data_IF_721406413665
#
_entry.id   IF_721406413665
#
_cell.length_a   1.000
_cell.length_b   1.000
_cell.length_c   1.000
_cell.angle_alpha   90.00
_cell.angle_beta   90.00
_cell.angle_gamma   90.00
#
_symmetry.space_group_name_H-M   'P 1'
#
loop_
_entity.id
_entity.type
_entity.pdbx_description
1 polymer ?
#
# COMPACT_ATOMS: atom_id res chain seq x y z
N UNK A 1 -22.30 -23.91 -12.96
CA UNK A 1 -20.75 -24.23 -12.98
C UNK A 1 -19.99 -23.04 -12.41
N UNK A 2 -19.44 -23.08 -11.11
CA UNK A 2 -18.52 -21.76 -11.01
C UNK A 2 -17.51 -22.02 -12.09
N UNK A 3 -17.14 -20.91 -12.75
CA UNK A 3 -16.17 -20.57 -14.25
C UNK A 3 -14.95 -20.95 -12.80
N UNK A 4 -14.72 -22.67 -13.45
CA UNK A 4 -13.42 -22.63 -12.76
C UNK A 4 -12.06 -22.22 -13.41
N UNK A 5 -11.92 -20.66 -12.21
CA UNK A 5 -11.19 -20.00 -12.79
C UNK A 5 -9.64 -21.10 -13.54
N UNK A 6 -8.87 -20.78 -14.76
CA UNK A 6 -8.00 -21.72 -14.98
C UNK A 6 -6.74 -21.46 -14.00
N UNK A 7 -5.74 -22.06 -13.42
CA UNK A 7 -4.98 -21.98 -12.87
C UNK A 7 -3.90 -20.70 -13.14
N UNK A 8 -4.10 -20.63 -14.53
CA UNK A 8 -3.29 -19.37 -14.64
C UNK A 8 -4.14 -17.96 -14.33
N UNK A 9 -5.47 -18.15 -14.12
CA UNK A 9 -6.09 -16.77 -13.70
C UNK A 9 -5.67 -16.37 -12.87
N UNK A 10 -5.64 -17.52 -12.11
CA UNK A 10 -5.86 -17.73 -10.44
C UNK A 10 -4.54 -17.48 -10.02
N UNK A 11 -3.25 -17.65 -10.91
CA UNK A 11 -1.82 -17.36 -10.82
C UNK A 11 -1.51 -15.68 -10.80
N UNK A 12 -2.40 -15.60 -11.81
CA UNK A 12 -2.03 -13.62 -12.72
C UNK A 12 -2.26 -13.42 -11.21
N UNK A 13 -3.76 -13.22 -10.82
CA UNK A 13 -4.49 -12.64 -10.09
C UNK A 13 -3.58 -12.54 -8.80
N UNK A 14 -3.16 -13.27 -8.17
CA UNK A 14 -2.09 -13.80 -7.39
C UNK A 14 -0.56 -13.08 -7.56
N UNK A 15 -0.09 -13.44 -8.80
CA UNK A 15 0.74 -12.32 -8.77
C UNK A 15 0.84 -10.71 -8.96
N UNK A 16 -0.51 -10.38 -9.43
CA UNK A 16 -0.65 -8.75 -9.19
C UNK A 16 -0.82 -8.26 -7.68
N UNK A 17 -2.03 -9.63 -6.84
CA UNK A 17 -2.02 -8.81 -5.42
C UNK A 17 -0.69 -9.16 -4.03
N UNK A 18 -0.04 -9.91 -4.78
CA UNK A 18 0.87 -10.36 -3.70
C UNK A 18 2.20 -9.34 -4.69
N UNK A 19 2.35 -8.99 -5.37
CA UNK A 19 3.51 -8.39 -6.33
C UNK A 19 4.17 -7.36 -4.67
N UNK A 20 3.30 -6.42 -4.42
CA UNK A 20 3.57 -5.39 -2.88
C UNK A 20 4.49 -6.23 -1.75
N UNK A 21 4.03 -7.30 -1.96
CA UNK A 21 4.43 -8.29 -1.02
C UNK A 21 5.74 -9.09 -0.72
N UNK A 22 6.64 -9.00 -1.86
CA UNK A 22 7.58 -9.32 -2.30
C UNK A 22 8.59 -7.89 -2.98
N UNK A 23 8.00 -7.17 -3.40
CA UNK A 23 8.73 -5.78 -3.87
C UNK A 23 9.45 -5.23 -2.95
N UNK A 24 8.42 -4.28 -1.87
CA UNK A 24 9.06 -3.31 -1.07
C UNK A 24 10.53 -4.12 0.11
N UNK A 25 10.46 -5.79 0.29
CA UNK A 25 11.67 -6.10 0.96
C UNK A 25 12.43 -6.24 0.13
N UNK A 26 12.24 -6.67 -1.41
CA UNK A 26 13.31 -6.69 -2.39
C UNK A 26 14.22 -5.13 -2.42
N UNK A 27 13.71 -3.92 -2.77
CA UNK A 27 14.16 -2.77 -2.67
C UNK A 27 14.82 -2.35 -1.49
N UNK A 28 13.98 -3.27 -0.25
CA UNK A 28 15.23 -2.20 1.04
C UNK A 28 16.35 -3.23 0.74
N UNK A 29 16.28 -4.53 0.26
CA UNK A 29 17.75 -5.11 0.24
C UNK A 29 18.53 -4.88 -0.66
N UNK A 30 18.43 -4.59 -2.27
CA UNK A 30 18.21 -3.49 -2.94
C UNK A 30 19.44 -2.65 -2.18
N UNK A 31 18.53 -1.86 -1.82
CA UNK A 31 19.10 -0.19 -1.07
C UNK A 31 20.38 -0.93 -0.05
N UNK A 32 20.09 -1.56 0.54
CA UNK A 32 21.37 -1.80 1.59
C UNK A 32 22.95 -2.78 0.73
N UNK A 33 22.41 -3.97 -0.21
CA UNK A 33 23.63 -4.29 -0.87
C UNK A 33 24.10 -3.07 -1.55
N UNK A 34 23.48 -2.10 -2.26
CA UNK A 34 24.37 -1.01 -2.48
C UNK A 34 25.37 -0.01 -1.54
N UNK A 35 24.33 0.34 -0.14
CA UNK A 35 25.15 0.67 0.31
C UNK A 35 26.41 -0.13 1.08
N UNK A 36 26.23 -1.48 1.27
CA UNK A 36 26.98 -2.68 1.37
C UNK A 36 28.23 -1.93 0.92
N UNK A 37 28.19 -2.20 -0.50
CA UNK A 37 29.47 -2.12 -1.43
C UNK A 37 30.10 -0.87 -2.09
N UNK A 38 29.03 0.02 -1.91
CA UNK A 38 29.78 1.85 -1.46
C UNK A 38 30.77 2.21 -0.49
N UNK A 39 30.13 0.77 1.24
CA UNK A 39 30.86 1.64 2.45
C UNK A 39 32.82 0.57 2.09
N UNK A 40 32.07 -0.41 1.48
CA UNK A 40 33.58 -1.93 1.63
C UNK A 40 34.23 -1.09 0.40
N UNK A 41 34.06 -0.42 -0.43
CA UNK A 41 34.96 0.21 -1.44
C UNK A 41 35.47 1.31 -0.97
N UNK A 42 34.73 2.03 -0.20
CA UNK A 42 35.50 3.06 0.45
C UNK A 42 36.37 2.83 1.21
N UNK A 43 36.45 1.98 1.59
CA UNK A 43 37.23 1.86 3.45
C UNK A 43 38.18 0.57 2.67
N UNK A 44 38.12 -0.08 1.43
CA UNK A 44 39.09 -0.72 0.67
C UNK A 44 40.12 0.37 -0.05
N UNK A 45 39.58 1.59 -0.18
CA UNK A 45 40.01 2.40 -0.82
C UNK A 45 40.96 3.22 0.12
N UNK A 46 40.65 3.00 1.34
CA UNK A 46 41.74 3.55 2.18
C UNK A 46 42.70 2.44 3.09
N UNK A 47 42.14 1.75 3.04
CA UNK A 47 43.57 0.26 3.28
C UNK A 47 44.59 0.36 2.25
N UNK A 48 44.18 0.25 1.17
CA UNK A 48 45.02 0.29 0.01
C UNK A 48 46.13 1.31 -0.02
N UNK A 49 45.59 2.91 0.64
CA UNK A 49 46.44 4.00 0.26
C UNK A 49 47.12 4.32 1.46
N UNK A 50 46.66 3.46 2.84
CA UNK A 50 47.80 3.30 3.34
C UNK A 50 48.97 2.55 3.21
N UNK A 51 48.57 0.92 2.83
CA UNK A 51 49.02 -0.09 2.07
C UNK A 51 50.43 0.73 1.22
N UNK A 52 50.05 1.09 0.58
CA UNK A 52 50.74 1.87 -1.07
C UNK A 52 51.84 3.09 -0.25
N UNK A 53 51.41 3.60 0.91
CA UNK A 53 52.46 4.73 1.63
C UNK A 53 53.76 3.67 2.45
N UNK A 54 53.18 2.40 3.39
CA UNK A 54 53.96 1.92 3.68
C UNK A 54 54.85 0.85 2.74
N UNK A 55 54.60 0.81 1.59
CA UNK A 55 55.33 0.29 0.31
C UNK A 55 56.59 1.10 0.09
N UNK A 56 56.19 2.03 -0.36
CA UNK A 56 56.97 3.51 -0.37
C UNK A 56 57.97 3.77 0.67
N UNK A 57 57.62 3.50 1.90
CA UNK A 57 58.50 4.10 2.95
C UNK A 57 59.11 3.21 2.90
N UNK A 58 59.50 1.39 2.47
CA UNK A 58 60.06 0.45 3.36
C UNK A 58 60.87 0.57 1.76
N UNK A 59 60.96 1.53 0.73
CA UNK A 59 61.81 1.60 -0.35
C UNK A 59 63.15 2.48 0.03
N UNK A 60 62.90 3.13 1.06
CA UNK A 60 63.82 4.21 1.42
C UNK A 60 64.35 3.94 2.89
N UNK A 61 64.74 2.10 3.13
CA UNK A 61 65.77 2.95 4.68
C UNK A 61 64.84 3.29 5.83
N UNK A 62 63.87 3.08 6.13
CA UNK A 62 63.20 3.80 7.25
C UNK A 62 63.44 3.64 8.50
N UNK A 63 63.55 5.16 9.43
CA UNK A 63 63.47 4.17 10.55
C UNK A 63 62.82 2.90 11.40
N UNK A 64 62.49 2.49 12.18
CA UNK A 64 61.88 1.28 12.86
C UNK A 64 60.81 1.62 13.52
N UNK A 65 60.61 3.06 13.67
CA UNK A 65 59.22 3.75 14.39
C UNK A 65 58.97 4.19 13.26
N UNK A 66 58.85 4.33 12.31
CA UNK A 66 58.17 4.99 10.77
C UNK A 66 57.37 3.97 10.06
N UNK A 67 57.86 2.28 10.66
CA UNK A 67 57.55 1.34 9.84
C UNK A 67 56.69 0.81 10.76
N UNK A 68 56.57 0.65 12.17
CA UNK A 68 55.62 0.49 13.08
C UNK A 68 54.77 1.27 13.37
N UNK A 69 54.57 2.75 13.28
CA UNK A 69 53.73 3.50 12.84
C UNK A 69 52.91 3.24 11.95
N UNK A 70 53.32 3.10 10.08
CA UNK A 70 52.33 2.74 9.45
C UNK A 70 51.67 1.23 9.77
N UNK A 71 52.78 0.49 10.20
CA UNK A 71 51.78 -0.64 10.17
C UNK A 71 50.52 -0.71 11.34
N UNK A 72 50.85 -0.21 12.68
CA UNK A 72 49.15 0.36 13.48
C UNK A 72 48.40 1.19 12.65
N UNK A 73 48.79 2.15 11.10
CA UNK A 73 47.58 2.78 10.43
C UNK A 73 47.03 1.63 9.89
N UNK A 74 48.20 0.88 9.10
CA UNK A 74 47.52 -0.49 8.15
C UNK A 74 46.25 -1.40 9.07
N UNK A 75 46.88 -1.43 10.52
CA UNK A 75 46.09 -2.54 11.04
C UNK A 75 44.91 -1.90 11.80
N UNK A 76 44.70 -0.15 11.24
CA UNK A 76 43.72 0.04 12.52
C UNK A 76 42.77 0.80 11.25
N UNK A 77 42.97 0.41 9.73
CA UNK A 77 42.14 0.66 8.71
C UNK A 77 41.57 -0.33 8.26
N UNK A 78 42.13 -1.67 8.48
CA UNK A 78 42.00 -3.18 7.95
C UNK A 78 40.67 -3.26 9.54
N UNK A 79 41.05 -2.67 10.69
CA UNK A 79 40.02 -3.49 11.67
C UNK A 79 38.42 -2.54 11.54
N UNK A 80 38.31 -1.28 10.53
CA UNK A 80 37.30 -0.55 10.23
C UNK A 80 36.91 -1.39 8.59
N UNK A 81 37.55 -1.40 8.26
CA UNK A 81 37.20 -2.43 7.05
C UNK A 81 36.57 -3.70 7.98
N UNK A 82 37.01 -4.36 8.28
CA UNK A 82 36.29 -5.44 8.89
C UNK A 82 34.88 -4.96 9.61
N UNK A 83 34.93 -4.07 10.21
CA UNK A 83 33.54 -3.98 11.17
C UNK A 83 32.48 -3.36 10.43
N UNK A 84 32.91 -2.30 9.70
CA UNK A 84 31.67 -1.92 8.23
C UNK A 84 31.22 -2.77 7.53
N UNK A 85 32.21 -3.81 7.33
CA UNK A 85 32.11 -5.50 6.15
C UNK A 85 30.85 -6.13 7.00
N UNK A 86 31.40 -6.47 8.32
CA UNK A 86 30.08 -6.99 9.10
C UNK A 86 29.19 -6.39 9.67
N UNK A 87 29.14 -4.98 10.31
CA UNK A 87 27.76 -4.30 9.84
C UNK A 87 26.56 -4.64 8.62
N UNK A 88 27.39 -4.35 7.67
CA UNK A 88 27.01 -4.29 6.23
C UNK A 88 26.26 -5.60 5.67
N UNK A 89 27.09 -6.79 5.76
CA UNK A 89 26.66 -8.41 5.64
C UNK A 89 25.27 -8.30 6.75
N UNK A 90 25.26 -8.35 7.89
CA UNK A 90 24.77 -8.65 8.49
C UNK A 90 23.03 -7.91 8.18
N UNK A 91 23.25 -6.93 7.94
CA UNK A 91 22.13 -5.82 7.32
C UNK A 91 21.67 -6.46 6.14
N UNK A 92 22.21 -7.07 5.07
CA UNK A 92 22.17 -7.50 3.64
C UNK A 92 21.05 -9.09 4.45
N UNK A 93 21.78 -9.98 5.25
CA UNK A 93 21.41 -10.85 5.56
C UNK A 93 19.98 -11.07 6.39
N UNK A 94 20.19 -9.89 7.03
CA UNK A 94 18.52 -9.78 7.53
C UNK A 94 17.45 -9.76 6.62
N UNK A 95 17.94 -8.86 5.53
CA UNK A 95 16.82 -7.90 4.35
C UNK A 95 16.57 -9.42 3.25
N UNK A 96 17.54 -10.03 3.22
CA UNK A 96 17.87 -11.42 2.80
C UNK A 96 16.38 -12.41 3.40
N UNK A 97 16.73 -12.21 4.53
CA UNK A 97 15.85 -14.02 5.32
C UNK A 97 14.86 -13.52 5.54
N UNK A 98 14.44 -12.00 5.17
CA UNK A 98 12.58 -11.39 5.86
C UNK A 98 11.80 -11.70 3.89
N UNK A 99 12.99 -11.74 2.87
CA UNK A 99 12.69 -11.66 1.58
C UNK A 99 12.20 -13.25 1.15
N UNK A 100 13.46 -14.40 1.78
CA UNK A 100 13.12 -15.87 1.97
C UNK A 100 11.80 -16.46 2.64
N UNK A 101 11.40 -15.65 3.77
CA UNK A 101 10.55 -16.18 4.62
C UNK A 101 9.01 -15.77 3.82
N UNK A 102 8.66 -14.24 3.43
CA UNK A 102 8.16 -14.29 2.48
C UNK A 102 7.59 -14.77 1.36
N UNK A 103 9.17 -15.03 0.66
CA UNK A 103 8.90 -16.59 -0.50
C UNK A 103 8.38 -17.45 -0.09
N UNK A 104 8.91 -18.40 1.01
CA UNK A 104 8.43 -19.69 1.45
C UNK A 104 6.50 -19.38 2.67
N UNK A 105 5.76 -17.89 2.72
CA UNK A 105 4.87 -17.74 3.09
C UNK A 105 4.01 -17.95 1.94
N UNK A 106 4.78 -17.51 0.70
CA UNK A 106 3.70 -17.43 -0.89
C UNK A 106 3.87 -19.08 -1.44
N UNK A 107 4.67 -19.68 -1.19
CA UNK A 107 4.43 -20.94 -1.36
C UNK A 107 3.61 -21.78 -1.08
N UNK A 108 3.44 -21.60 0.90
CA UNK A 108 2.26 -22.14 1.27
C UNK A 108 0.95 -22.39 0.86
N UNK A 109 0.56 -21.44 -0.06
CA UNK A 109 -0.43 -21.73 -1.30
C UNK A 109 -0.98 -22.55 -1.96
N UNK A 110 0.33 -23.13 -1.91
CA UNK A 110 0.37 -24.51 -2.68
C UNK A 110 0.34 -26.14 -2.28
N UNK A 111 -0.54 -25.59 -0.80
CA UNK A 111 -0.48 -26.70 0.16
C UNK A 111 -1.54 -27.54 -0.50
N UNK A 112 -1.80 -28.98 -0.90
CA UNK A 112 -3.14 -29.43 -0.98
C UNK A 112 -4.11 -29.63 0.79
N UNK A 113 -3.54 -28.85 1.53
CA UNK A 113 -4.09 -29.94 2.81
C UNK A 113 -4.99 -28.51 3.25
N UNK A 114 -6.21 -28.36 3.22
CA UNK A 114 -7.05 -27.97 3.48
C UNK A 114 -7.18 -26.98 4.77
N UNK A 115 -6.71 -27.35 5.78
CA UNK A 115 -6.74 -26.88 6.76
C UNK A 115 -5.19 -25.85 6.75
N UNK A 116 -3.66 -26.14 5.99
CA UNK A 116 -3.11 -25.03 5.38
C UNK A 116 -3.78 -23.77 5.11
N UNK A 117 -4.01 -24.25 3.94
CA UNK A 117 -5.00 -23.60 2.82
C UNK A 117 -5.86 -22.18 4.02
N UNK A 118 -6.66 -22.57 4.48
CA UNK A 118 -7.35 -22.01 5.53
C UNK A 118 -6.64 -20.82 6.33
N UNK A 119 -5.71 -21.63 7.11
CA UNK A 119 -4.51 -20.49 7.73
C UNK A 119 -3.71 -19.70 7.01
N UNK A 120 -3.40 -20.02 5.50
CA UNK A 120 -2.80 -18.93 5.06
C UNK A 120 -3.68 -18.17 4.52
N UNK A 121 -4.89 -18.60 3.85
CA UNK A 121 -5.68 -17.50 3.77
C UNK A 121 -6.22 -16.12 4.60
N UNK A 122 -6.21 -16.38 6.23
CA UNK A 122 -6.45 -15.80 7.35
C UNK A 122 -5.13 -15.08 7.09
N UNK A 123 -3.72 -15.56 7.34
CA UNK A 123 -2.66 -14.49 7.22
C UNK A 123 -2.67 -13.42 5.70
N UNK A 124 -3.01 -14.69 4.91
CA UNK A 124 -3.27 -13.31 4.14
C UNK A 124 -4.17 -12.49 4.09
N UNK A 125 -5.28 -12.05 4.63
CA UNK A 125 -6.29 -11.28 4.69
C UNK A 125 -5.51 -10.51 5.86
N UNK A 126 -5.11 -10.75 7.40
CA UNK A 126 -4.71 -10.06 8.17
C UNK A 126 -3.39 -8.93 7.63
N UNK A 127 -2.66 -9.27 6.82
CA UNK A 127 -1.81 -8.43 5.89
C UNK A 127 -2.19 -7.72 5.14
N UNK A 128 -3.71 -8.07 4.20
CA UNK A 128 -3.75 -7.12 3.69
C UNK A 128 -4.32 -5.89 4.57
N UNK A 129 -5.18 -6.02 5.80
CA UNK A 129 -5.81 -5.32 7.29
C UNK A 129 -4.54 -4.72 7.10
N UNK A 130 -3.60 -5.01 7.60
CA UNK A 130 -2.34 -4.21 8.29
C UNK A 130 -1.86 -3.39 6.76
N UNK A 131 -1.22 -3.40 5.69
CA UNK A 131 -0.63 -2.67 5.03
C UNK A 131 -2.48 -1.61 5.24
N UNK A 132 -3.36 -1.66 4.72
CA UNK A 132 -4.44 -0.69 4.71
C UNK A 132 -4.52 -0.01 5.96
N UNK A 133 -4.58 -0.57 6.91
CA UNK A 133 -4.73 0.15 8.27
C UNK A 133 -3.35 1.29 8.12
N UNK A 134 -2.10 1.06 7.82
CA UNK A 134 -0.84 1.74 8.21
C UNK A 134 -1.45 2.51 6.98
N UNK A 135 -1.67 2.16 5.84
CA UNK A 135 -1.95 3.36 4.33
C UNK A 135 -2.93 4.59 5.03
N UNK A 136 -4.02 4.09 6.22
CA UNK A 136 -5.10 5.27 6.73
C UNK A 136 -4.69 5.54 7.90
N UNK A 137 -3.38 5.63 8.36
CA UNK A 137 -2.34 6.12 9.51
C UNK A 137 -2.93 5.18 11.12
N UNK A 138 -3.74 4.30 10.83
CA UNK A 138 -4.12 3.27 11.99
C UNK A 138 -2.91 2.17 12.46
N UNK A 139 -1.42 3.13 12.82
CA UNK A 139 -0.08 2.41 12.94
C UNK A 139 -0.30 1.66 14.30
N UNK A 140 -0.74 2.10 15.56
CA UNK A 140 -0.86 1.08 16.69
C UNK A 140 -2.02 0.10 16.13
N UNK A 141 -2.69 -0.06 15.61
CA UNK A 141 -3.89 -1.21 15.31
C UNK A 141 -3.00 -1.86 14.67
N UNK A 142 -2.50 -1.51 13.79
CA UNK A 142 -1.59 -2.31 12.38
C UNK A 142 -0.57 -2.80 12.92
N UNK A 143 0.25 -2.23 13.86
CA UNK A 143 1.89 -2.93 14.70
C UNK A 143 0.63 -4.40 15.41
N UNK A 144 -0.40 -3.72 16.47
CA UNK A 144 -0.82 -4.99 17.10
C UNK A 144 -1.10 -6.16 16.39
N UNK A 145 -2.34 -5.92 15.46
CA UNK A 145 -2.50 -6.84 14.09
C UNK A 145 -1.56 -7.77 14.21
N UNK A 146 -0.71 -7.30 13.54
CA UNK A 146 0.70 -7.61 12.84
C UNK A 146 1.36 -9.15 13.99
N UNK A 147 1.39 -8.15 15.05
CA UNK A 147 1.96 -9.16 16.19
C UNK A 147 1.10 -10.39 16.79
N UNK A 148 -0.39 -9.97 16.80
CA UNK A 148 -1.35 -10.90 17.11
C UNK A 148 -1.12 -12.20 16.10
N UNK A 149 -1.39 -11.97 14.78
CA UNK A 149 -1.15 -12.87 13.68
C UNK A 149 0.07 -13.61 13.44
N UNK A 150 1.34 -12.85 14.48
CA UNK A 150 2.62 -13.57 14.12
C UNK A 150 3.01 -13.31 12.50
N UNK A 151 2.93 -12.04 11.88
CA UNK A 151 2.62 -11.52 10.11
C UNK A 151 3.52 -10.29 10.20
N UNK A 152 4.51 -9.80 11.42
CA UNK A 152 5.55 -8.88 11.13
C UNK A 152 6.81 -8.89 10.16
N UNK A 153 7.28 -10.04 10.46
CA UNK A 153 7.54 -10.56 9.17
C UNK A 153 6.76 -10.19 7.46
N UNK A 154 5.91 -10.36 7.12
CA UNK A 154 5.09 -10.31 6.35
C UNK A 154 4.76 -9.10 5.61
N UNK A 155 4.86 -8.36 6.90
CA UNK A 155 3.80 -6.15 6.53
C UNK A 155 5.48 -5.32 6.13
N UNK A 156 4.81 -4.88 5.64
CA UNK A 156 6.11 -3.33 5.22
C UNK A 156 5.85 -2.00 6.83
N UNK A 157 5.62 -2.83 8.04
CA UNK A 157 5.57 -1.63 9.39
C UNK A 157 6.55 -0.71 8.83
N UNK A 158 7.53 -0.90 9.31
CA UNK A 158 9.15 0.03 8.88
C UNK A 158 8.80 1.28 7.76
N UNK A 159 8.64 0.74 7.09
CA UNK A 159 8.45 1.45 5.29
C UNK A 159 7.67 2.92 6.09
N UNK A 160 6.07 2.41 6.22
CA UNK A 160 5.38 2.99 6.65
C UNK A 160 5.12 4.18 8.08
N UNK A 161 6.49 3.59 8.73
CA UNK A 161 6.55 4.48 10.16
C UNK A 161 7.91 4.98 9.79
N UNK A 162 8.82 5.37 8.79
CA UNK A 162 9.29 6.20 8.38
C UNK A 162 8.55 7.29 7.32
N UNK A 163 8.12 6.66 6.48
CA UNK A 163 7.25 7.54 5.88
C UNK A 163 5.96 8.63 6.77
N UNK A 164 5.59 8.17 8.12
CA UNK A 164 4.71 8.87 9.16
C UNK A 164 5.81 9.79 9.94
N UNK A 165 6.94 9.71 9.90
CA UNK A 165 7.99 10.47 10.57
C UNK A 165 7.98 11.66 9.82
N UNK A 166 8.12 11.23 8.25
CA UNK A 166 8.27 12.83 7.72
C UNK A 166 6.77 13.49 7.04
N UNK A 167 5.35 12.51 7.10
CA UNK A 167 4.56 13.00 7.33
C UNK A 167 4.22 14.35 8.42
N UNK A 168 4.27 13.78 9.72
CA UNK A 168 4.51 14.31 10.75
C UNK A 168 5.36 16.09 10.92
N UNK A 169 6.12 15.98 10.36
CA UNK A 169 7.36 16.90 10.43
C UNK A 169 7.11 17.67 9.76
N UNK A 170 6.00 17.64 8.47
CA UNK A 170 5.69 18.36 7.39
C UNK A 170 4.02 19.34 7.78
N UNK A 171 3.46 18.59 8.69
CA UNK A 171 2.43 19.09 9.20
C UNK A 171 2.86 19.95 10.33
N UNK A 172 3.89 19.57 11.15
CA UNK A 172 4.56 20.54 12.28
C UNK A 172 5.09 21.78 11.18
N UNK A 173 5.33 21.50 9.86
CA UNK A 173 5.82 23.03 9.12
C UNK A 173 7.24 22.86 9.17
N UNK A 174 7.78 21.57 9.25
CA UNK A 174 9.19 21.41 9.00
C UNK A 174 9.81 20.69 8.08
N UNK A 175 10.53 21.15 7.06
CA UNK A 175 11.25 20.86 5.68
C UNK A 175 12.39 19.50 5.59
N UNK A 176 12.98 19.57 6.95
CA UNK A 176 14.24 19.52 7.20
C UNK A 176 14.15 17.87 7.34
N UNK A 177 13.23 17.23 7.67
CA UNK A 177 13.51 15.54 7.82
C UNK A 177 12.95 14.70 6.16
N UNK A 178 12.21 15.57 5.19
CA UNK A 178 11.77 15.10 4.46
C UNK A 178 12.66 15.53 3.17
N UNK A 179 13.64 16.90 3.46
CA UNK A 179 14.82 17.50 2.17
C UNK A 179 16.49 15.54 2.45
N UNK A 180 16.11 15.77 3.64
CA UNK A 180 17.05 14.23 4.29
C UNK A 180 16.46 12.99 3.20
N UNK A 181 15.17 13.16 3.45
CA UNK A 181 14.65 11.23 3.42
C UNK A 181 14.64 11.70 1.33
N UNK A 182 14.52 12.84 0.75
CA UNK A 182 14.85 13.22 -0.44
C UNK A 182 16.32 13.70 -0.97
N UNK A 183 17.62 13.12 -0.16
CA UNK A 183 18.77 12.75 -0.67
C UNK A 183 19.07 11.73 -0.27
N UNK A 184 18.48 10.95 0.59
CA UNK A 184 18.57 9.59 0.29
C UNK A 184 18.24 8.81 -0.62
N UNK A 185 17.43 9.48 -1.26
CA UNK A 185 16.40 8.69 -2.43
C UNK A 185 16.78 9.69 -3.72
N UNK A 186 17.94 10.60 -3.68
CA UNK A 186 17.97 10.97 -5.03
C UNK A 186 18.34 10.64 -6.29
N UNK A 187 19.01 9.68 -6.54
CA UNK A 187 18.86 8.70 -7.54
C UNK A 187 17.55 8.43 -8.42
N UNK A 188 17.32 7.64 -7.59
CA UNK A 188 15.92 6.98 -7.73
C UNK A 188 14.74 8.64 -8.34
N UNK A 189 14.62 9.32 -7.03
CA UNK A 189 13.81 10.52 -7.09
C UNK A 189 13.64 10.80 -8.84
N UNK A 190 15.34 11.19 -8.77
CA UNK A 190 15.54 11.77 -10.21
C UNK A 190 15.10 10.93 -11.59
N UNK A 191 15.14 9.36 -11.35
CA UNK A 191 14.86 8.44 -12.43
C UNK A 191 13.25 8.70 -12.34
N UNK A 192 12.23 8.95 -11.59
CA UNK A 192 10.98 8.68 -11.42
C UNK A 192 10.61 10.80 -11.89
N UNK A 193 11.61 11.34 -12.15
CA UNK A 193 11.27 12.99 -12.48
C UNK A 193 10.38 13.72 -11.37
N UNK A 194 10.85 13.56 -10.03
CA UNK A 194 9.94 13.44 -9.12
C UNK A 194 10.55 15.41 -8.66
N UNK A 195 9.82 15.91 -8.50
CA UNK A 195 9.76 17.60 -8.06
C UNK A 195 9.46 17.58 -6.64
N UNK A 196 9.39 16.82 -5.86
CA UNK A 196 9.27 16.93 -4.59
C UNK A 196 10.42 17.87 -3.44
N UNK A 197 11.60 17.78 -3.83
CA UNK A 197 12.58 18.43 -3.35
C UNK A 197 12.26 20.28 -3.78
N UNK A 198 12.23 20.21 -5.14
CA UNK A 198 12.01 21.53 -5.56
C UNK A 198 10.73 22.27 -4.98
N UNK A 199 9.68 21.33 -4.88
CA UNK A 199 8.43 22.15 -4.28
C UNK A 199 9.03 22.46 -2.49
N UNK A 200 9.42 21.64 -2.08
CA UNK A 200 9.99 21.83 -0.57
C UNK A 200 11.17 23.20 -0.12
N UNK A 201 12.09 23.10 -1.18
CA UNK A 201 12.43 24.20 -1.31
C UNK A 201 11.86 25.64 -1.84
N UNK A 202 10.82 25.68 -2.42
CA UNK A 202 9.67 26.82 -3.18
C UNK A 202 9.40 27.63 -1.55
N UNK A 203 8.34 26.12 -0.81
CA UNK A 203 7.77 26.25 0.43
C UNK A 203 8.73 26.76 1.62
N UNK A 204 10.33 26.42 1.99
CA UNK A 204 10.87 27.36 2.72
C UNK A 204 11.20 28.82 2.46
N UNK A 205 11.46 28.97 1.33
CA UNK A 205 11.13 30.09 0.67
C UNK A 205 10.13 30.92 0.69
N UNK A 206 9.10 30.59 0.55
CA UNK A 206 7.60 31.20 0.57
C UNK A 206 7.82 31.79 2.46
N UNK A 207 8.07 30.60 3.32
CA UNK A 207 8.42 30.27 4.52
C UNK A 207 9.34 31.56 5.74
N UNK A 208 10.20 31.80 4.42
CA UNK A 208 10.99 33.03 4.61
C UNK A 208 10.41 34.32 4.43
N UNK A 209 9.53 34.69 3.26
CA UNK A 209 9.00 35.66 3.11
C UNK A 209 7.53 35.99 4.02
N UNK A 210 7.41 34.80 4.40
CA UNK A 210 6.09 35.23 5.39
C UNK A 210 6.29 35.81 6.83
N UNK A 211 7.98 34.88 6.81
CA UNK A 211 8.75 35.68 7.97
C UNK A 211 9.22 37.14 8.15
N UNK A 212 8.53 37.77 6.86
CA UNK A 212 9.37 39.26 6.60
C UNK A 212 11.14 39.19 6.21
N UNK A 213 11.64 37.62 6.28
CA UNK A 213 13.14 37.83 6.24
C UNK A 213 13.50 38.01 4.61
N UNK A 214 13.44 38.56 3.66
CA UNK A 214 13.30 38.87 2.56
C UNK A 214 14.86 38.99 2.10
N UNK A 215 15.69 39.24 2.75
CA UNK A 215 17.32 38.97 2.48
C UNK A 215 17.74 37.41 2.29
N UNK A 216 17.08 36.52 3.46
CA UNK A 216 17.07 35.41 3.48
C UNK A 216 16.48 34.58 2.54
N UNK A 217 15.11 34.89 2.12
CA UNK A 217 14.48 34.39 0.71
C UNK A 217 15.30 34.60 -0.20
N UNK A 218 16.09 35.80 -0.96
CA UNK A 218 16.67 35.83 -1.93
C UNK A 218 18.29 35.01 -1.75
N UNK A 219 18.65 35.15 -0.70
CA UNK A 219 20.02 34.27 -0.52
C UNK A 219 19.46 32.51 -0.57
N UNK A 220 18.50 32.05 -0.09
CA UNK A 220 18.09 30.50 -0.33
C UNK A 220 17.45 29.94 -1.93
N UNK A 221 16.78 31.30 -2.35
CA UNK A 221 16.57 30.82 -4.06
C UNK A 221 17.81 31.54 -4.85
N UNK A 222 18.99 31.87 -4.75
CA UNK A 222 20.00 31.88 -5.37
C UNK A 222 20.80 30.63 -5.23
N UNK A 223 20.47 30.10 -3.90
CA UNK A 223 21.39 28.63 -3.60
C UNK A 223 20.67 27.60 -4.12
N UNK A 224 19.11 27.30 -4.21
CA UNK A 224 18.34 26.12 -4.47
C UNK A 224 17.84 26.33 -5.99
N UNK A 225 17.57 27.55 -6.60
CA UNK A 225 17.01 27.80 -7.71
C UNK A 225 17.55 28.15 -9.50
N UNK A 226 19.05 28.05 -8.98
CA UNK A 226 20.11 28.74 -9.91
C UNK A 226 20.15 27.62 -11.00
N UNK A 227 19.36 26.49 -10.98
CA UNK A 227 19.56 25.19 -12.13
C UNK A 227 18.20 24.76 -12.14
N UNK A 228 17.11 25.93 -11.96
CA UNK A 228 15.94 25.67 -12.54
C UNK A 228 15.36 25.56 -14.15
N UNK A 229 15.02 25.03 -14.84
CA UNK A 229 14.13 25.20 -16.09
C UNK A 229 12.90 24.62 -16.41
N UNK A 230 12.63 24.97 -17.97
CA UNK A 230 10.92 25.18 -18.10
C UNK A 230 10.49 25.65 -16.87
N UNK A 231 9.31 24.64 -16.86
CA UNK A 231 8.36 25.10 -15.67
C UNK A 231 8.24 25.51 -14.28
N UNK A 232 9.71 24.48 -14.03
CA UNK A 232 10.27 25.24 -12.50
C UNK A 232 10.43 26.71 -12.46
N UNK A 233 11.09 27.32 -13.41
CA UNK A 233 11.46 28.51 -13.82
C UNK A 233 10.49 29.58 -13.27
N UNK A 234 9.25 29.14 -14.14
CA UNK A 234 7.93 29.92 -14.30
C UNK A 234 7.36 29.88 -12.18
N UNK A 235 7.33 29.05 -12.20
CA UNK A 235 7.57 28.68 -10.72
C UNK A 235 8.01 29.84 -9.61
N UNK A 236 9.50 29.46 -10.08
CA UNK A 236 10.21 30.48 -9.44
C UNK A 236 9.93 32.33 -9.71
N UNK A 237 9.87 32.36 -10.81
CA UNK A 237 9.60 33.61 -10.97
C UNK A 237 8.53 34.23 -10.43
N UNK A 238 7.40 33.43 -10.00
CA UNK A 238 6.11 33.55 -9.32
C UNK A 238 6.57 33.97 -7.91
N UNK A 239 7.44 32.77 -7.44
CA UNK A 239 7.61 33.11 -5.93
C UNK A 239 8.51 34.28 -5.39
N UNK A 240 9.59 34.63 -6.62
CA UNK A 240 10.68 35.80 -6.53
C UNK A 240 9.28 37.20 -6.58
N UNK A 241 8.62 37.12 -7.39
CA UNK A 241 7.55 38.01 -7.30
C UNK A 241 6.86 38.32 -5.85
N UNK A 242 6.92 37.66 -5.17
CA UNK A 242 6.45 37.86 -3.34
C UNK A 242 7.21 38.61 -3.17
N UNK A 243 8.18 39.19 -3.36
CA UNK A 243 9.59 39.60 -2.58
C UNK A 243 8.72 41.30 -2.95
N UNK A 244 7.76 41.61 -3.56
CA UNK A 244 7.16 43.17 -3.72
C UNK A 244 5.54 43.42 -3.09
N UNK A 245 5.73 42.31 -2.41
CA UNK A 245 3.98 41.90 -1.63
C UNK A 245 4.47 42.16 -0.38
N UNK A 246 3.78 42.35 0.91
CA UNK A 246 3.27 42.03 2.60
C UNK A 246 2.78 41.00 2.25
N UNK A 247 3.52 40.19 3.00
CA UNK A 247 3.14 38.61 3.79
C UNK A 247 1.64 38.38 3.82
N UNK A 248 0.90 40.05 4.51
CA UNK A 248 -0.51 39.96 4.10
C UNK A 248 -1.18 40.44 2.99
N UNK A 249 -0.56 40.01 2.08
CA UNK A 249 -1.50 40.18 0.91
C UNK A 249 -2.54 39.45 0.36
N UNK A 250 -3.41 40.23 0.11
CA UNK A 250 -4.56 39.65 -0.71
C UNK A 250 -4.59 39.72 -2.03
N UNK A 251 -3.50 39.97 -3.12
CA UNK A 251 -3.77 39.84 -4.30
C UNK A 251 -3.24 38.38 -4.42
N UNK A 252 -3.84 37.61 -5.15
CA UNK A 252 -3.71 36.53 -6.13
C UNK A 252 -2.46 36.71 -7.34
N UNK A 253 -1.68 36.14 -7.55
CA UNK A 253 -1.53 34.70 -7.26
C UNK A 253 -0.51 34.28 -5.50
N UNK A 254 -0.22 35.65 -5.36
CA UNK A 254 0.82 35.69 -4.26
C UNK A 254 0.29 35.20 -2.53
N UNK A 255 -1.27 35.82 -2.78
CA UNK A 255 -2.31 34.97 -1.51
C UNK A 255 -2.04 33.52 -1.47
N UNK A 256 -2.23 33.24 -2.26
CA UNK A 256 -2.39 31.32 -2.86
C UNK A 256 -1.48 30.76 -2.21
N UNK A 257 0.15 31.64 -2.90
CA UNK A 257 1.02 31.24 -2.34
C UNK A 257 1.66 30.82 -1.06
N UNK A 258 1.08 31.76 -0.22
CA UNK A 258 1.08 32.20 0.96
C UNK A 258 -0.09 31.10 1.88
N UNK A 259 -1.03 30.43 0.81
CA UNK A 259 -1.91 29.54 1.67
C UNK A 259 -1.55 28.14 2.57
N UNK A 260 -1.29 27.53 3.68
CA UNK A 260 -1.14 26.94 5.06
C UNK A 260 -1.62 25.73 3.98
N UNK A 261 -2.59 25.48 3.10
CA UNK A 261 -3.25 24.38 2.34
C UNK A 261 -1.84 23.71 1.55
N UNK A 262 -1.09 24.28 1.36
CA UNK A 262 0.27 24.06 0.44
C UNK A 262 1.08 22.91 1.30
N UNK A 263 1.13 22.63 2.55
CA UNK A 263 1.68 21.88 3.42
C UNK A 263 0.98 20.46 3.46
N UNK A 264 -0.32 20.69 3.17
CA UNK A 264 -1.46 19.12 3.15
C UNK A 264 -0.85 18.76 1.08
N UNK A 265 -0.77 19.42 0.44
CA UNK A 265 0.02 19.40 -1.15
C UNK A 265 1.21 18.58 -0.82
N UNK A 266 1.99 19.15 -0.38
CA UNK A 266 3.12 18.89 -0.18
C UNK A 266 3.16 17.58 0.37
N UNK A 267 2.54 16.79 1.82
CA UNK A 267 2.43 15.93 2.48
C UNK A 267 1.62 14.86 1.29
N UNK A 268 0.66 15.31 0.09
CA UNK A 268 0.17 14.33 -0.23
C UNK A 268 1.47 13.77 -1.65
N UNK A 269 2.16 15.09 -2.35
CA UNK A 269 2.82 14.91 -3.23
C UNK A 269 4.16 13.89 -2.43
N UNK A 270 4.83 13.55 -1.43
CA UNK A 270 5.66 13.36 -1.15
C UNK A 270 5.22 11.56 -0.88
N UNK A 271 3.93 11.62 -0.45
CA UNK A 271 3.31 10.23 -0.16
C UNK A 271 3.33 9.51 -1.65
N UNK A 272 2.45 10.46 -2.67
CA UNK A 272 2.90 9.88 -3.79
C UNK A 272 4.55 9.29 -4.33
N UNK A 273 4.98 10.23 -4.17
CA UNK A 273 6.44 10.09 -4.70
C UNK A 273 7.05 8.85 -3.78
N UNK A 274 6.57 8.59 -2.52
CA UNK A 274 7.31 7.53 -1.33
C UNK A 274 6.51 6.19 -1.68
N UNK A 275 5.06 6.29 -2.32
CA UNK A 275 4.59 4.86 -3.08
C UNK A 275 5.19 4.42 -4.10
N UNK A 276 5.36 5.51 -4.95
CA UNK A 276 5.92 5.28 -6.46
C UNK A 276 7.53 4.89 -6.30
N UNK A 277 8.43 4.81 -5.52
CA UNK A 277 9.59 4.84 -5.11
C UNK A 277 9.49 3.10 -5.09
N UNK A 278 8.30 2.66 -3.77
CA UNK A 278 8.28 1.57 -3.50
C UNK A 278 7.57 0.25 -4.33
N UNK A 279 7.09 1.10 -5.19
CA UNK A 279 6.03 0.39 -6.50
C UNK A 279 4.87 0.26 -6.15
N UNK A 280 4.52 0.68 -5.28
CA UNK A 280 3.04 0.72 -4.53
C UNK A 280 1.95 1.53 -5.30
N UNK A 281 1.07 0.89 -5.71
CA UNK A 281 -0.50 1.34 -6.28
C UNK A 281 -0.82 2.67 -5.02
N UNK A 282 -1.76 3.39 -5.34
CA UNK A 282 -2.46 4.70 -4.46
C UNK A 282 -3.71 3.57 -3.68
N UNK A 283 -4.08 2.46 -4.21
CA UNK A 283 -5.22 2.13 -3.38
C UNK A 283 -4.56 0.69 -2.59
N UNK A 284 -4.86 0.37 -1.32
CA UNK A 284 -4.20 -0.95 -0.73
C UNK A 284 -4.69 -2.07 -1.78
N UNK A 285 -3.99 -2.87 -1.58
CA UNK A 285 -4.39 -4.57 -2.61
C UNK A 285 -5.66 -4.94 -1.20
N UNK A 286 -6.00 -4.38 0.04
CA UNK A 286 -7.35 -4.65 0.35
C UNK A 286 -8.46 -3.87 -0.16
N UNK A 287 -8.17 -2.98 -0.51
CA UNK A 287 -9.73 -1.99 -1.08
C UNK A 287 -9.84 -2.58 -2.57
N UNK A 288 -8.84 -2.95 -3.38
CA UNK A 288 -8.85 -3.23 -4.68
C UNK A 288 -9.38 -4.83 -4.35
N UNK A 289 -9.09 -5.41 -3.87
CA UNK A 289 -9.39 -6.81 -3.36
C UNK A 289 -11.57 -7.00 -3.19
N UNK A 290 -11.70 -6.02 -1.84
CA UNK A 290 -13.06 -5.52 -1.41
C UNK A 290 -13.64 -5.36 -3.09
N UNK A 291 -13.42 -4.57 -2.99
CA UNK A 291 -13.97 -3.67 -4.68
C UNK A 291 -14.35 -4.59 -5.49
N UNK A 292 -13.39 -5.60 -6.18
CA UNK A 292 -13.05 -6.87 -7.03
C UNK A 292 -14.46 -8.01 -6.63
N UNK A 293 -13.82 -8.07 -5.44
CA UNK A 293 -15.11 -8.84 -4.73
C UNK A 293 -16.43 -8.63 -4.59
N UNK A 294 -16.80 -7.37 -4.25
CA UNK A 294 -18.39 -6.63 -4.43
C UNK A 294 -18.60 -6.33 -5.76
N UNK A 295 -17.94 -6.10 -6.62
CA UNK A 295 -18.31 -5.83 -8.27
C UNK A 295 -18.86 -7.47 -9.00
N UNK A 296 -17.97 -8.59 -8.76
CA UNK A 296 -18.57 -9.66 -9.19
C UNK A 296 -20.02 -10.75 -8.30
N UNK A 297 -20.42 -9.97 -7.29
CA UNK A 297 -21.96 -10.34 -6.72
C UNK A 297 -22.54 -8.68 -6.53
N UNK A 298 -22.10 -7.91 -6.83
CA UNK A 298 -23.40 -6.81 -7.20
C UNK A 298 -24.37 -7.06 -8.40
N UNK A 299 -25.47 -6.40 -8.00
CA UNK A 299 -26.71 -6.54 -8.91
C UNK A 299 -27.77 -5.53 -8.86
N UNK A 300 -28.30 -5.01 -9.98
CA UNK A 300 -29.84 -3.90 -9.43
C UNK A 300 -30.42 -4.59 -8.53
N UNK A 301 -30.52 -5.81 -7.81
CA UNK A 301 -31.51 -5.76 -7.01
C UNK A 301 -30.96 -5.26 -5.41
N UNK A 302 -29.95 -5.61 -5.48
CA UNK A 302 -29.24 -4.68 -4.46
C UNK A 302 -29.47 -3.24 -3.89
N UNK A 303 -30.17 -2.61 -5.12
CA UNK A 303 -30.45 -1.24 -4.91
C UNK A 303 -31.86 -0.73 -5.28
N UNK A 304 -32.50 -1.80 -5.23
CA UNK A 304 -34.26 -1.72 -5.17
C UNK A 304 -34.74 -0.91 -3.72
N UNK A 305 -35.27 0.22 -4.16
CA UNK A 305 -36.10 0.94 -2.83
C UNK A 305 -36.78 0.53 -1.81
N UNK A 306 -37.67 -0.57 -2.42
CA UNK A 306 -38.49 -1.40 -1.15
C UNK A 306 -38.10 -1.95 -0.51
N UNK A 307 -36.66 -2.40 -1.03
CA UNK A 307 -35.73 -3.67 -0.33
C UNK A 307 -36.28 -5.20 -0.15
N UNK A 308 -37.46 -4.93 -1.48
CA UNK A 308 -38.32 -6.64 -1.19
C UNK A 308 -36.73 -7.50 -1.51
N UNK A 309 -36.40 -7.43 -2.75
CA UNK A 309 -35.08 -7.96 -3.20
C UNK A 309 -34.12 -8.55 -2.76
N UNK A 310 -33.92 -7.42 -1.09
CA UNK A 310 -32.08 -7.68 -0.38
C UNK A 310 -32.25 -8.73 -0.20
N UNK A 311 -31.13 -9.69 0.15
CA UNK A 311 -30.34 -10.90 0.36
C UNK A 311 -29.66 -10.56 1.65
N UNK A 312 -30.49 -11.54 2.49
CA UNK A 312 -29.56 -11.18 4.02
C UNK A 312 -27.85 -11.66 3.60
N UNK A 313 -28.46 -12.64 2.99
CA UNK A 313 -26.75 -13.62 2.74
C UNK A 313 -25.91 -12.96 1.85
N UNK A 314 -26.52 -12.00 1.04
CA UNK A 314 -26.02 -10.95 -0.02
C UNK A 314 -25.16 -10.34 0.37
N UNK A 315 -23.33 -9.94 0.76
CA UNK A 315 -22.68 -8.69 0.97
C UNK A 315 -23.01 -7.41 0.87
N UNK A 316 -23.66 -7.34 -0.41
CA UNK A 316 -23.72 -6.20 -1.18
C UNK A 316 -25.26 -5.27 -0.62
N UNK A 317 -25.94 -6.43 0.11
CA UNK A 317 -27.27 -5.81 0.38
C UNK A 317 -26.80 -5.48 1.86
N UNK A 318 -25.81 -5.59 2.54
CA UNK A 318 -25.44 -5.29 4.42
C UNK A 318 -25.20 -3.53 3.74
N UNK A 319 -25.77 -2.64 4.72
CA UNK A 319 -26.01 -1.02 5.00
C UNK A 319 -24.27 -0.38 4.43
N UNK A 320 -23.31 -1.02 4.61
CA UNK A 320 -22.00 -0.66 5.02
C UNK A 320 -21.40 -1.06 3.34
N UNK A 321 -21.36 -2.17 3.47
CA UNK A 321 -20.85 -2.53 2.08
C UNK A 321 -21.85 -2.13 1.08
N UNK A 322 -23.30 -1.77 0.72
CA UNK A 322 -24.08 -0.94 -0.12
C UNK A 322 -23.39 0.31 -0.78
N UNK A 323 -23.19 1.05 0.37
CA UNK A 323 -22.09 2.36 0.16
C UNK A 323 -21.32 1.95 -0.68
N UNK A 324 -20.00 1.58 -0.03
CA UNK A 324 -18.86 0.97 -0.95
C UNK A 324 -18.96 0.43 -2.22
N UNK A 325 -20.12 -0.63 -2.59
CA UNK A 325 -20.40 -0.95 -3.93
C UNK A 325 -20.81 0.00 -4.94
N UNK A 326 -21.31 0.82 -4.38
CA UNK A 326 -22.23 1.86 -5.30
C UNK A 326 -21.52 2.10 -6.40
N UNK A 327 -20.07 3.08 -6.44
CA UNK A 327 -19.52 3.48 -7.59
C UNK A 327 -18.80 2.30 -8.60
N UNK A 328 -19.31 1.15 -8.07
CA UNK A 328 -18.60 -0.26 -8.65
C UNK A 328 -19.62 -0.48 -9.95
N UNK A 329 -18.82 -1.40 -10.85
CA UNK A 329 -20.00 -2.28 -11.87
C UNK A 329 -20.89 -3.17 -11.53
N UNK A 330 -21.84 -3.28 -12.03
CA UNK A 330 -22.75 -4.08 -11.81
C UNK A 330 -21.87 -6.16 -12.22
N UNK A 331 -22.48 -6.96 -11.44
CA UNK A 331 -21.37 -8.01 -12.11
C UNK A 331 -22.41 -8.56 -13.17
N UNK A 332 -21.85 -9.04 -14.43
CA UNK A 332 -22.19 -9.53 -15.45
C UNK A 332 -22.60 -10.53 -15.68
N UNK A 333 -23.56 -11.36 -15.48
CA UNK A 333 -24.23 -12.84 -15.00
C UNK A 333 -25.23 -13.51 -16.49
N UNK A 334 -23.93 -14.53 -16.97
CA UNK A 334 -24.38 -15.05 -18.31
C UNK A 334 -25.69 -16.01 -18.06
N UNK A 335 -25.55 -16.45 -16.82
CA UNK A 335 -26.66 -17.93 -16.26
C UNK A 335 -27.30 -16.91 -14.85
N UNK A 336 -28.66 -17.15 -14.94
CA UNK A 336 -29.74 -16.79 -13.78
C UNK A 336 -30.19 -18.54 -13.35
N UNK A 337 -29.79 -18.64 -12.21
CA UNK A 337 -30.09 -19.59 -11.30
C UNK A 337 -31.29 -19.18 -10.05
N UNK A 338 -32.12 -20.13 -9.95
CA UNK A 338 -33.43 -19.72 -8.86
C UNK A 338 -32.86 -20.46 -7.73
N UNK A 339 -33.19 -19.54 -6.87
CA UNK A 339 -32.58 -20.10 -5.45
C UNK A 339 -33.82 -20.01 -4.31
N UNK A 340 -34.13 -21.27 -3.85
CA UNK A 340 -35.22 -20.93 -2.41
C UNK A 340 -35.07 -20.10 -1.64
N UNK A 341 -35.60 -19.05 -1.09
CA UNK A 341 -35.64 -18.36 -0.17
C UNK A 341 -35.81 -19.31 1.14
N UNK A 342 -35.98 -19.85 1.31
CA UNK A 342 -36.55 -20.57 2.82
C UNK A 342 -35.23 -21.87 2.89
N UNK A 343 -34.39 -22.21 1.91
CA UNK A 343 -33.24 -23.16 2.47
C UNK A 343 -32.44 -22.71 2.06
N UNK A 344 -32.52 -22.29 0.82
CA UNK A 344 -30.92 -21.61 0.39
C UNK A 344 -30.68 -22.45 -1.25
N UNK A 345 -31.68 -23.57 -1.00
CA UNK A 345 -31.34 -24.68 -2.44
C UNK A 345 -31.54 -23.58 -3.31
N UNK A 346 -30.85 -24.40 -4.56
CA UNK A 346 -31.37 -24.31 -6.32
C UNK A 346 -32.59 -24.92 -6.58
N UNK A 347 -33.39 -24.06 -6.86
CA UNK A 347 -34.97 -24.64 -7.87
C UNK A 347 -34.64 -25.09 -9.29
N UNK A 348 -34.73 -25.86 -9.17
CA UNK A 348 -34.61 -27.02 -10.63
C UNK A 348 -35.79 -27.84 -10.84
N UNK A 349 -35.22 -29.14 -11.56
CA UNK A 349 -36.04 -30.18 -12.00
C UNK A 349 -36.80 -31.06 -10.88
N UNK A 350 -35.75 -31.01 -9.88
CA UNK A 350 -35.57 -32.43 -8.45
C UNK A 350 -36.00 -31.06 -7.69
N UNK A 351 -36.50 -29.56 -7.36
CA UNK A 351 -37.12 -28.85 -6.58
C UNK A 351 -37.59 -28.03 -7.00
N UNK A 352 -38.58 -27.91 -7.65
CA UNK A 352 -39.28 -26.84 -8.97
C UNK A 352 -39.96 -25.49 -8.20
N UNK A 353 -39.87 -24.63 -8.50
CA UNK A 353 -40.32 -23.43 -7.93
C UNK A 353 -41.60 -23.46 -8.17
N UNK A 354 -42.45 -23.22 -6.95
CA UNK A 354 -43.89 -23.37 -6.72
C UNK A 354 -44.13 -22.33 -6.17
N UNK A 355 -45.15 -21.45 -6.38
CA UNK A 355 -45.51 -20.35 -6.55
C UNK A 355 -47.00 -20.28 -5.53
N UNK A 356 -47.06 -19.49 -4.56
CA UNK A 356 -48.40 -19.52 -3.49
C UNK A 356 -49.44 -18.57 -4.34
N UNK A 357 -50.52 -18.53 -3.92
CA UNK A 357 -51.68 -17.37 -4.49
C UNK A 357 -50.87 -16.38 -4.29
N UNK A 358 -50.59 -15.76 -3.10
CA UNK A 358 -49.91 -13.76 -3.27
C UNK A 358 -48.71 -13.86 -4.19
N UNK A 359 -48.02 -14.87 -4.92
CA UNK A 359 -46.99 -14.43 -6.07
C UNK A 359 -45.76 -14.43 -5.47
N UNK A 360 -45.42 -15.32 -4.22
CA UNK A 360 -43.96 -15.46 -3.53
C UNK A 360 -43.80 -17.07 -4.28
N UNK A 361 -42.64 -17.41 -4.74
CA UNK A 361 -42.06 -18.54 -5.15
C UNK A 361 -41.05 -19.31 -4.25
N UNK A 362 -41.20 -20.39 -3.98
CA UNK A 362 -40.52 -21.05 -3.10
C UNK A 362 -40.14 -22.62 -3.66
N UNK A 363 -38.81 -23.18 -2.98
CA UNK A 363 -38.73 -24.36 -3.49
C UNK A 363 -39.54 -25.42 -3.18
N UNK A 364 -40.44 -26.79 -3.82
CA UNK A 364 -41.16 -27.35 -3.19
C UNK A 364 -40.57 -28.46 -2.26
N UNK A 365 -39.43 -28.54 -2.38
CA UNK A 365 -38.82 -29.12 -0.66
C UNK A 365 -39.06 -28.34 0.22
N UNK A 366 -38.90 -26.84 0.29
CA UNK A 366 -38.82 -26.10 1.45
C UNK A 366 -40.47 -26.02 1.69
N UNK A 367 -41.22 -25.74 1.03
CA UNK A 367 -42.71 -25.45 0.95
C UNK A 367 -43.26 -27.26 1.91
N UNK A 368 -42.95 -28.35 1.50
CA UNK A 368 -43.27 -29.41 2.01
C UNK A 368 -42.55 -29.22 3.25
N UNK A 369 -41.42 -28.53 4.01
CA UNK A 369 -41.34 -28.92 4.99
C UNK A 369 -41.48 -28.42 6.01
N UNK A 370 -41.99 -26.87 5.45
CA UNK A 370 -43.19 -25.79 6.55
C UNK A 370 -44.41 -26.10 6.39
N UNK A 371 -45.19 -27.43 5.49
CA UNK A 371 -46.16 -27.69 5.48
C UNK A 371 -46.71 -28.29 7.13
N UNK A 372 -47.74 -27.98 7.17
CA UNK A 372 -48.79 -28.35 8.74
C UNK A 372 -50.42 -28.97 8.24
N UNK A 373 -50.13 -30.15 8.23
CA UNK A 373 -51.20 -30.94 7.24
C UNK A 373 -51.37 -30.72 6.13
N UNK A 374 -52.52 -29.78 5.63
CA UNK A 374 -52.40 -29.98 4.28
C UNK A 374 -52.31 -27.87 4.20
N UNK A 375 -51.89 -27.10 5.10
CA UNK A 375 -51.85 -25.84 4.82
C UNK A 375 -49.96 -25.49 5.01
N UNK A 376 -50.09 -24.42 4.56
CA UNK A 376 -48.77 -23.71 4.11
C UNK A 376 -48.99 -22.07 4.54
N UNK A 377 -47.90 -21.59 5.90
CA UNK A 377 -47.88 -20.04 6.42
C UNK A 377 -46.53 -19.74 5.18
N UNK A 378 -47.00 -18.81 4.23
CA UNK A 378 -46.45 -17.75 3.74
C UNK A 378 -45.17 -17.10 4.54
N UNK A 379 -43.82 -17.36 4.52
CA UNK A 379 -42.59 -17.21 5.93
C UNK A 379 -42.55 -15.46 5.33
N UNK A 380 -43.48 -14.68 4.31
CA UNK A 380 -42.99 -13.07 3.93
C UNK A 380 -44.72 -12.69 4.49
N UNK A 381 -45.58 -13.40 4.22
CA UNK A 381 -46.70 -12.55 4.36
C UNK A 381 -46.97 -12.89 5.60
N UNK A 382 -46.71 -14.21 6.08
CA UNK A 382 -47.40 -14.87 6.95
C UNK A 382 -49.17 -14.80 6.93
N UNK A 383 -49.49 -15.30 5.31
CA UNK A 383 -50.62 -15.49 5.04
C UNK A 383 -51.24 -17.07 4.91
N UNK A 384 -52.31 -17.74 4.97
CA UNK A 384 -52.05 -19.31 5.16
C UNK A 384 -52.49 -19.63 3.79
N UNK A 385 -52.21 -20.66 3.01
CA UNK A 385 -52.75 -21.02 2.21
C UNK A 385 -52.84 -23.00 1.94
N UNK A 386 -53.92 -23.45 0.96
CA UNK A 386 -53.61 -24.65 1.06
C UNK A 386 -52.98 -25.10 0.18
N UNK A 387 -51.89 -26.43 0.54
CA UNK A 387 -50.63 -26.30 0.13
C UNK A 387 -51.19 -26.79 -1.84
N UNK A 388 -52.28 -27.20 -2.04
CA UNK A 388 -52.63 -27.62 -3.48
C UNK A 388 -52.94 -25.90 -4.14
N UNK A 389 -52.90 -25.35 -3.73
CA UNK A 389 -53.13 -24.15 -4.57
C UNK A 389 -51.54 -23.47 -4.28
N UNK A 390 -50.66 -24.05 -4.32
CA UNK A 390 -49.48 -24.00 -4.72
C UNK A 390 -48.49 -24.28 -6.03
N UNK A 391 -48.48 -23.45 -7.14
CA UNK A 391 -48.49 -23.68 -8.66
C UNK A 391 -47.39 -23.87 -8.52
N UNK A 392 -47.06 -24.73 -10.02
CA UNK A 392 -45.71 -25.06 -10.26
C UNK A 392 -45.57 -24.26 -11.51
N UNK A 393 -44.01 -23.55 -11.38
CA UNK A 393 -44.02 -22.03 -12.48
C UNK A 393 -42.68 -22.78 -13.09
N UNK A 394 -42.76 -22.45 -14.53
CA UNK A 394 -42.19 -22.93 -15.77
C UNK A 394 -41.56 -21.72 -15.85
N UNK A 395 -40.37 -22.10 -15.90
CA UNK A 395 -38.85 -20.63 -16.65
C UNK A 395 -38.61 -21.18 -17.87
N UNK A 396 -39.08 -20.81 -18.97
CA UNK A 396 -38.45 -21.11 -20.29
C UNK A 396 -36.73 -20.02 -20.52
#
# INVERSE_FOLDING_TARGET
MAVQESAVQLSMTLKVQEYPTLKVPYETLNKRFRAAQKNIDRETSHVTMVVAELEKTLSGCPAVDSVVSLLDGVVEKLSVLKRKAVESIQAEDESAKLCKRRIEHLKEHSSDQPAAASVWKRKRMDRMMVEHLLRCGYYNTAVKLARQSGIEDLVNIEMFLTAKEVEESLERRETATCLAWCHDNKSRLRKMKSCLEFSLRIQEFIELIRQNKRLDAVRHARKHFSQAEGSQLDEVRQAMGMLAFPPDTHISPYKDLLDPARWRMLIQQFRYDNYRLHQLGNNSVFTLTLQAGLSAIKTPQCYKEDGSSKSPDCPVCSRSLNKLAQPLPMAHCANSRLVCKISGDVMNENNPPMMLPNGYVYGYNSLLSIRQDDKVVCPRTKEVFHFSQAEKVYIM
#
